data_IF_144539812277
#
_entry.id   IF_144539812277
#
_cell.length_a   1.000
_cell.length_b   1.000
_cell.length_c   1.000
_cell.angle_alpha   90.00
_cell.angle_beta   90.00
_cell.angle_gamma   90.00
#
_symmetry.space_group_name_H-M   'P 1'
#
loop_
_entity.id
_entity.type
_entity.pdbx_description
1 polymer ?
#
# COMPACT_ATOMS: atom_id res chain seq x y z
N UNK A 1 1.59 -1.99 -12.91
CA UNK A 1 1.01 -2.66 -11.31
C UNK A 1 1.30 -3.72 -10.58
N UNK A 2 0.95 -4.85 -11.15
CA UNK A 2 1.15 -6.17 -10.78
C UNK A 2 3.16 -6.18 -10.40
N UNK A 3 3.89 -5.83 -11.70
CA UNK A 3 5.32 -5.62 -11.24
C UNK A 3 5.73 -4.64 -10.24
N UNK A 4 4.86 -3.69 -10.30
CA UNK A 4 5.20 -2.85 -8.92
C UNK A 4 4.94 -3.72 -7.68
N UNK A 5 3.76 -4.31 -7.54
CA UNK A 5 3.48 -4.82 -5.92
C UNK A 5 4.08 -5.98 -5.80
N UNK A 6 4.92 -6.48 -7.29
CA UNK A 6 5.99 -7.66 -7.06
C UNK A 6 7.47 -7.23 -6.39
N UNK A 7 7.54 -5.79 -7.23
CA UNK A 7 8.82 -4.91 -6.34
C UNK A 7 8.90 -5.02 -5.25
N UNK A 8 7.87 -4.82 -4.39
CA UNK A 8 7.61 -4.00 -2.77
C UNK A 8 7.20 -5.41 -2.55
N UNK A 9 7.02 -6.46 -3.00
CA UNK A 9 6.57 -7.90 -2.19
C UNK A 9 7.51 -8.47 -1.10
N UNK A 10 7.16 -8.11 0.04
CA UNK A 10 7.91 -8.77 1.23
C UNK A 10 7.71 -10.25 1.68
N UNK A 11 7.49 -10.96 0.60
CA UNK A 11 7.64 -12.19 1.24
C UNK A 11 8.77 -13.06 1.62
N UNK A 12 9.56 -12.61 1.42
CA UNK A 12 11.07 -13.18 1.77
C UNK A 12 11.69 -12.66 3.13
N UNK A 13 11.20 -11.49 3.19
CA UNK A 13 11.03 -10.96 4.92
C UNK A 13 10.45 -11.56 5.55
N UNK A 14 9.07 -11.87 5.35
CA UNK A 14 8.01 -12.50 6.21
C UNK A 14 8.38 -14.17 6.23
N UNK A 15 8.73 -14.51 5.63
CA UNK A 15 9.33 -16.43 5.88
C UNK A 15 10.91 -16.33 6.76
N UNK A 16 11.85 -15.19 6.59
CA UNK A 16 13.10 -14.77 7.16
C UNK A 16 12.22 -14.63 8.89
N UNK A 17 11.04 -13.81 8.89
CA UNK A 17 10.94 -13.37 10.48
C UNK A 17 10.22 -14.48 10.91
N UNK A 18 9.37 -15.51 10.33
CA UNK A 18 8.75 -16.51 10.42
C UNK A 18 9.98 -18.17 10.63
N UNK A 19 10.96 -17.59 10.81
CA UNK A 19 12.18 -18.52 10.85
C UNK A 19 13.21 -18.60 11.70
N UNK A 20 13.34 -17.13 11.69
CA UNK A 20 14.59 -16.61 12.69
C UNK A 20 14.15 -15.57 14.05
N UNK A 21 13.27 -15.01 13.89
CA UNK A 21 12.37 -13.78 14.40
C UNK A 21 12.93 -13.02 14.44
N UNK A 22 14.19 -12.48 12.98
CA UNK A 22 14.67 -11.24 12.68
C UNK A 22 13.91 -10.32 11.78
N UNK A 23 14.00 -9.42 11.91
CA UNK A 23 13.34 -8.19 11.48
C UNK A 23 11.76 -8.22 11.69
N UNK A 24 10.81 -7.03 10.80
CA UNK A 24 9.69 -6.90 11.13
C UNK A 24 8.89 -8.41 10.51
N UNK A 25 7.68 -8.39 11.78
CA UNK A 25 6.39 -9.21 11.11
C UNK A 25 5.73 -8.42 10.53
N UNK A 26 6.10 -8.13 8.84
CA UNK A 26 5.16 -7.71 8.05
C UNK A 26 4.40 -8.77 7.07
N UNK A 27 3.15 -8.43 6.30
CA UNK A 27 2.16 -8.62 6.02
C UNK A 27 2.10 -8.71 4.95
N UNK A 28 1.60 -9.99 3.67
CA UNK A 28 1.53 -9.36 2.37
C UNK A 28 0.26 -8.36 2.31
N UNK A 29 0.61 -7.50 1.06
CA UNK A 29 -0.25 -6.92 0.31
C UNK A 29 -1.03 -7.21 -0.78
N UNK A 30 -1.98 -7.31 -0.49
CA UNK A 30 -3.24 -7.86 -1.19
C UNK A 30 -4.22 -7.19 -1.52
N UNK A 31 -4.62 -7.19 -3.04
CA UNK A 31 -5.12 -6.11 -3.39
C UNK A 31 -6.13 -6.81 -4.63
N UNK A 32 -7.27 -6.20 -5.06
CA UNK A 32 -8.46 -6.67 -5.76
C UNK A 32 -8.94 -5.83 -6.97
N UNK A 33 -9.14 -6.24 -8.20
CA UNK A 33 -9.80 -5.46 -8.84
C UNK A 33 -11.48 -5.87 -8.80
N UNK A 34 -12.00 -4.89 -8.76
CA UNK A 34 -13.32 -5.13 -8.83
C UNK A 34 -14.43 -4.19 -10.16
N UNK A 35 -15.33 -4.96 -10.56
CA UNK A 35 -15.69 -4.10 -11.82
C UNK A 35 -17.17 -3.33 -10.94
N UNK A 36 -17.10 -2.23 -10.70
CA UNK A 36 -17.93 -1.50 -10.03
C UNK A 36 -18.77 -0.98 -10.90
N UNK A 37 -20.49 -1.36 -10.93
CA UNK A 37 -21.31 -0.82 -12.04
C UNK A 37 -21.52 0.83 -11.30
N UNK A 38 -21.84 1.98 -11.23
CA UNK A 38 -21.92 2.94 -10.80
C UNK A 38 -23.54 3.11 -11.80
N UNK A 39 -23.96 4.53 -11.68
CA UNK A 39 -25.50 4.46 -12.19
C UNK A 39 -25.14 4.14 -13.59
N UNK A 40 -26.47 3.39 -13.78
CA UNK A 40 -26.71 3.29 -15.54
C UNK A 40 -25.81 3.13 -16.88
N UNK A 41 -25.14 4.10 -17.00
CA UNK A 41 -23.95 4.45 -17.90
C UNK A 41 -22.55 3.94 -17.85
N UNK A 42 -22.17 4.19 -16.11
CA UNK A 42 -20.49 4.29 -15.89
C UNK A 42 -20.06 2.51 -15.28
N UNK A 43 -19.64 1.95 -16.40
CA UNK A 43 -18.47 0.77 -15.71
C UNK A 43 -17.18 1.42 -15.42
N UNK A 44 -16.49 1.23 -13.88
CA UNK A 44 -15.72 1.63 -13.52
C UNK A 44 -14.85 0.15 -13.10
N UNK A 45 -13.53 0.26 -13.01
CA UNK A 45 -12.50 -0.46 -12.54
C UNK A 45 -12.40 -0.03 -11.14
N UNK A 46 -12.23 -0.88 -9.73
CA UNK A 46 -11.83 -0.41 -8.52
C UNK A 46 -10.61 -1.15 -7.82
N UNK A 47 -9.38 -0.75 -7.74
CA UNK A 47 -8.37 -1.11 -6.86
C UNK A 47 -8.77 -0.96 -5.92
N UNK A 48 -8.72 -2.06 -5.10
CA UNK A 48 -9.11 -2.33 -3.69
C UNK A 48 -7.89 -3.24 -2.51
N UNK A 49 -7.45 -3.02 -1.92
CA UNK A 49 -6.32 -3.33 -1.56
C UNK A 49 -6.08 -3.08 0.17
N UNK A 50 -5.23 -3.97 1.15
CA UNK A 50 -5.11 -3.82 2.28
C UNK A 50 -3.69 -4.52 2.98
N UNK A 51 -2.69 -3.96 4.11
CA UNK A 51 -1.96 -4.88 4.36
C UNK A 51 -2.07 -4.58 6.24
N UNK A 52 -1.47 -5.33 6.34
CA UNK A 52 -0.85 -4.99 8.00
C UNK A 52 0.36 -4.62 8.12
N UNK A 53 0.25 -3.28 9.03
CA UNK A 53 1.77 -2.86 9.46
C UNK A 53 2.46 -3.79 10.51
N UNK A 54 3.91 -3.92 10.26
CA UNK A 54 4.24 -4.51 11.26
C UNK A 54 4.69 -3.63 12.47
N UNK A 55 4.38 -4.77 13.76
CA UNK A 55 4.12 -3.70 15.28
C UNK A 55 5.45 -4.49 16.22
N UNK A 56 6.54 -5.16 15.43
CA UNK A 56 7.56 -6.02 16.10
C UNK A 56 8.38 -5.45 17.13
N UNK A 57 8.58 -4.11 16.66
CA UNK A 57 8.91 -3.07 17.77
C UNK A 57 8.92 -1.42 17.74
N UNK A 58 9.15 -0.86 18.24
CA UNK A 58 9.10 0.53 18.68
C UNK A 58 8.23 1.64 16.85
N UNK A 59 9.30 1.02 15.97
CA UNK A 59 9.40 1.79 14.72
C UNK A 59 9.34 1.01 13.39
N UNK A 60 9.06 -0.24 13.70
CA UNK A 60 8.47 -1.24 13.24
C UNK A 60 7.16 -0.29 12.02
N UNK A 61 6.15 -0.09 12.72
CA UNK A 61 4.97 0.43 11.93
C UNK A 61 5.19 1.60 11.40
N UNK A 62 6.31 2.70 11.89
CA UNK A 62 6.31 4.04 10.98
C UNK A 62 7.61 3.40 9.51
N UNK A 63 8.38 2.45 9.84
CA UNK A 63 9.51 1.96 8.64
C UNK A 63 8.24 1.04 7.61
N UNK A 64 6.78 0.61 8.59
CA UNK A 64 6.40 0.25 7.39
C UNK A 64 5.47 0.72 6.54
N UNK A 65 4.85 2.10 7.39
CA UNK A 65 4.15 3.58 6.52
C UNK A 65 4.96 3.98 5.83
N UNK A 66 6.06 4.28 5.87
CA UNK A 66 7.46 4.55 4.86
C UNK A 66 7.29 3.79 3.53
N UNK A 67 7.50 2.58 3.73
CA UNK A 67 7.32 1.37 2.34
C UNK A 67 6.07 1.67 1.74
N UNK A 68 5.34 1.22 2.45
CA UNK A 68 3.70 1.18 1.81
C UNK A 68 3.24 2.28 0.95
N UNK A 69 3.83 3.30 1.71
CA UNK A 69 3.20 4.79 0.80
C UNK A 69 4.49 4.71 -0.25
N UNK A 70 5.58 4.60 -0.33
CA UNK A 70 6.60 4.29 -1.23
C UNK A 70 5.71 3.62 -2.54
N UNK A 71 5.34 2.48 -2.57
CA UNK A 71 4.76 1.33 -3.11
C UNK A 71 3.23 2.03 -3.65
N UNK A 72 2.73 2.23 -2.98
CA UNK A 72 1.66 3.05 -3.50
C UNK A 72 1.49 4.63 -4.14
N UNK A 73 2.62 5.22 -3.75
CA UNK A 73 3.18 6.40 -4.72
C UNK A 73 3.64 5.62 -6.41
N UNK A 74 4.33 4.94 -6.59
CA UNK A 74 4.07 4.46 -7.84
C UNK A 74 3.27 3.86 -8.27
N UNK A 75 2.10 2.80 -7.53
CA UNK A 75 1.12 2.46 -8.20
C UNK A 75 -0.26 3.87 -8.56
N UNK A 76 -0.02 4.90 -7.62
CA UNK A 76 -0.67 6.15 -8.18
C UNK A 76 -0.28 6.84 -9.31
N UNK A 77 1.25 6.98 -9.44
CA UNK A 77 2.33 7.61 -10.54
C UNK A 77 2.04 6.36 -12.00
N UNK A 78 1.47 5.29 -11.72
CA UNK A 78 1.14 4.48 -13.10
C UNK A 78 -0.16 4.77 -13.34
N UNK A 79 -1.18 5.06 -12.35
CA UNK A 79 -2.43 5.45 -12.66
C UNK A 79 -3.53 6.57 -12.41
N UNK A 80 -2.42 7.57 -13.85
CA UNK A 80 -2.74 8.73 -13.26
C UNK A 80 -4.43 9.71 -13.13
N UNK A 81 -5.41 8.58 -14.02
CA UNK A 81 -6.53 9.06 -14.15
C UNK A 81 -7.75 8.13 -13.14
N UNK A 82 -7.26 8.36 -12.06
CA UNK A 82 -7.82 7.39 -11.10
C UNK A 82 -8.32 8.31 -10.07
N UNK A 83 -9.33 8.35 -9.45
CA UNK A 83 -9.53 8.90 -8.06
C UNK A 83 -9.28 8.14 -6.85
N UNK A 84 -7.87 8.54 -6.12
CA UNK A 84 -6.96 7.75 -4.99
C UNK A 84 -7.50 7.92 -3.65
N UNK A 85 -7.84 6.98 -2.93
CA UNK A 85 -8.19 7.19 -1.38
C UNK A 85 -6.89 6.24 -0.44
N UNK A 86 -6.04 6.51 0.23
CA UNK A 86 -4.87 5.71 0.96
C UNK A 86 -5.24 6.26 2.57
N UNK A 87 -5.25 5.43 3.29
CA UNK A 87 -5.89 5.31 5.11
C UNK A 87 -4.59 4.54 5.58
N UNK A 88 -4.58 5.03 7.10
CA UNK A 88 -3.87 4.34 7.86
C UNK A 88 -4.30 4.40 9.45
N UNK A 89 -5.19 3.33 9.96
CA UNK A 89 -6.11 3.45 11.19
C UNK A 89 -7.14 4.55 10.59
N UNK A 90 -8.01 4.50 9.74
CA UNK A 90 -9.22 5.75 9.48
C UNK A 90 -8.42 6.84 8.97
N UNK A 91 -7.09 7.12 9.10
CA UNK A 91 -6.27 8.69 9.31
C UNK A 91 -5.64 8.31 7.53
N UNK A 92 -6.32 9.43 6.61
CA UNK A 92 -6.17 9.67 4.85
C UNK A 92 -4.93 10.19 5.42
N UNK A 93 -4.04 9.86 4.01
CA UNK A 93 -2.68 9.95 3.90
C UNK A 93 -2.75 11.08 2.79
N UNK A 94 -2.37 12.49 3.00
CA UNK A 94 -2.47 13.49 2.20
C UNK A 94 -1.26 13.37 0.66
N UNK A 95 -1.77 12.93 -0.12
CA UNK A 95 -0.76 12.89 -1.75
C UNK A 95 0.01 14.42 -2.03
N UNK A 96 1.58 14.60 -1.98
CA UNK A 96 2.12 15.29 -2.44
C UNK A 96 2.26 15.44 -4.17
N UNK A 97 1.52 16.35 -4.53
CA UNK A 97 1.52 15.96 -5.90
C UNK A 97 2.76 16.91 -6.60
N UNK A 98 3.20 17.64 -6.18
CA UNK A 98 5.00 18.06 -6.15
C UNK A 98 5.85 17.04 -6.13
N UNK A 99 6.13 16.60 -5.13
CA UNK A 99 6.81 15.10 -4.80
C UNK A 99 6.70 13.59 -5.32
N UNK A 100 5.11 13.42 -6.16
CA UNK A 100 4.38 12.23 -6.45
C UNK A 100 4.32 11.11 -5.54
N UNK A 101 4.14 11.79 -4.32
CA UNK A 101 4.44 10.60 -3.06
C UNK A 101 3.46 10.82 -1.93
N UNK A 102 2.76 9.87 -1.50
CA UNK A 102 2.04 9.87 -0.13
C UNK A 102 2.75 10.67 0.98
N UNK A 103 2.67 11.34 1.22
CA UNK A 103 3.80 11.56 2.68
C UNK A 103 2.64 11.68 3.62
N UNK A 104 3.34 10.51 4.63
CA UNK A 104 2.64 10.01 6.39
C UNK A 104 3.53 11.41 6.99
N UNK A 105 2.95 12.34 7.01
CA UNK A 105 3.00 13.43 7.98
C UNK A 105 2.99 12.64 9.12
N UNK A 106 4.21 12.73 10.11
CA UNK A 106 4.10 12.15 11.91
C UNK A 106 3.48 12.91 12.40
#
# INVERSE_FOLDING_TARGET
MQHIVQRYSVNEQIEKYLMTGEGLNWASFDFSLNVKTGNVFRKGIVLSGSTQLPDSDENASWIGVQYWCQCLSEIRTALTHCEWRVTIEDHSIPWDAEAKAYSPTR
#
